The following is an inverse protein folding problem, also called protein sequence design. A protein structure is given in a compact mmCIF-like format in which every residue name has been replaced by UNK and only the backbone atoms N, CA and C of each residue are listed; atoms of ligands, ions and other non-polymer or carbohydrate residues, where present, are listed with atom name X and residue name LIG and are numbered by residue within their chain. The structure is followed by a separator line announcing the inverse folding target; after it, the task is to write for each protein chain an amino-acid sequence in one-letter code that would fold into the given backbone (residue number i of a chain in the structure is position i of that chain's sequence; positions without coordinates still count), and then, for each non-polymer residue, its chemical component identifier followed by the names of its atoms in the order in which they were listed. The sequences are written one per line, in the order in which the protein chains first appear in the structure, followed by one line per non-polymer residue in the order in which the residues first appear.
data_IF_218152541883
#
_entry.id   IF_218152541883
#
_cell.length_a   1.000
_cell.length_b   1.000
_cell.length_c   1.000
_cell.angle_alpha   90.00
_cell.angle_beta   90.00
_cell.angle_gamma   90.00
#
_symmetry.space_group_name_H-M   'P 1'
#
loop_
_entity.id
_entity.type
_entity.pdbx_description
1 polymer ?
#
# COMPACT_ATOMS: atom_id res chain seq x y z
N UNK A 1 -7.89 7.37 -1.42
CA UNK A 1 -6.62 8.03 -1.20
C UNK A 1 -6.26 8.83 -2.03
N UNK A 2 -6.18 8.83 -3.76
CA UNK A 2 -5.82 9.94 -4.77
C UNK A 2 -6.21 11.29 -4.70
N UNK A 3 -7.53 11.53 -4.13
CA UNK A 3 -8.54 12.53 -4.32
C UNK A 3 -7.96 13.20 -3.07
N UNK A 4 -7.56 12.81 -1.69
CA UNK A 4 -7.74 13.24 -1.10
C UNK A 4 -6.08 13.01 -0.38
N UNK A 5 -4.86 13.03 -1.07
CA UNK A 5 -3.69 13.05 -1.11
C UNK A 5 -3.10 14.23 -0.69
N UNK A 6 -2.19 14.68 0.25
CA UNK A 6 -1.91 16.05 0.54
C UNK A 6 -3.18 16.79 1.62
N UNK A 7 -4.16 15.92 1.74
CA UNK A 7 -4.73 16.45 3.28
C UNK A 7 -4.94 15.90 4.45
N UNK A 8 -5.30 16.19 5.42
CA UNK A 8 -6.16 16.09 6.57
C UNK A 8 -6.87 14.70 6.52
N UNK A 9 -7.74 14.28 5.03
CA UNK A 9 -8.97 13.88 4.97
C UNK A 9 -8.50 12.37 4.34
N UNK A 10 -6.93 12.50 3.96
CA UNK A 10 -6.48 11.20 3.33
C UNK A 10 -6.73 10.12 4.64
N UNK A 11 -7.85 9.05 4.03
CA UNK A 11 -7.79 7.50 4.78
C UNK A 11 -6.73 6.97 4.78
N UNK A 12 -5.81 7.00 4.13
CA UNK A 12 -4.48 6.21 4.48
C UNK A 12 -3.12 7.18 5.66
N UNK A 13 -3.69 8.39 5.94
CA UNK A 13 -2.35 9.02 6.40
C UNK A 13 -1.94 8.45 7.99
N UNK A 14 -2.84 7.85 8.37
CA UNK A 14 -2.81 7.02 10.06
C UNK A 14 -1.15 6.30 9.59
N UNK A 15 -1.04 5.50 8.52
CA UNK A 15 0.28 4.46 8.33
C UNK A 15 1.29 4.94 7.91
N UNK A 16 1.27 6.02 7.36
CA UNK A 16 2.70 7.36 6.91
C UNK A 16 2.72 8.49 8.18
N UNK A 17 1.82 9.00 8.20
CA UNK A 17 2.06 10.48 9.08
C UNK A 17 3.04 10.46 10.00
N UNK A 18 3.49 9.24 10.75
CA UNK A 18 3.34 8.97 12.45
C UNK A 18 5.07 8.93 11.58
N UNK A 19 5.96 9.08 10.16
CA UNK A 19 7.27 8.99 10.24
C UNK A 19 8.39 10.46 10.13
N UNK A 20 9.35 10.06 10.56
CA UNK A 20 10.07 9.37 10.99
C UNK A 20 9.82 8.59 12.32
N UNK A 21 9.80 7.49 12.64
CA UNK A 21 9.98 6.56 13.97
C UNK A 21 11.32 5.79 14.14
N UNK A 22 10.74 5.64 15.85
CA UNK A 22 12.43 4.95 16.45
C UNK A 22 12.27 3.55 16.17
N UNK A 23 13.37 2.94 16.09
CA UNK A 23 13.48 1.01 15.82
C UNK A 23 12.02 0.43 16.67
N UNK A 24 12.40 0.99 18.02
CA UNK A 24 11.24 -0.06 18.41
C UNK A 24 9.96 0.25 18.17
N UNK A 25 9.08 1.24 18.31
CA UNK A 25 8.36 1.64 17.30
C UNK A 25 8.40 0.38 15.74
N UNK A 26 9.13 0.89 15.07
CA UNK A 26 9.15 0.48 14.11
C UNK A 26 9.14 -1.21 13.91
N UNK A 27 9.72 -2.20 14.78
CA UNK A 27 9.67 -3.06 15.29
C UNK A 27 8.49 -3.49 15.57
N UNK A 28 7.67 -2.99 16.41
CA UNK A 28 6.76 -3.45 17.38
C UNK A 28 5.52 -3.31 15.83
N UNK A 29 5.56 -2.58 15.24
CA UNK A 29 4.89 -2.42 13.93
C UNK A 29 5.12 -3.69 13.01
N UNK A 30 6.30 -4.01 12.66
CA UNK A 30 6.39 -5.35 11.87
C UNK A 30 5.87 -6.60 12.83
N UNK A 31 5.98 -6.34 13.68
CA UNK A 31 5.47 -7.93 14.84
C UNK A 31 4.17 -7.80 14.46
N UNK A 32 3.56 -6.63 14.88
CA UNK A 32 2.08 -6.62 14.70
C UNK A 32 1.56 -7.28 13.46
N UNK A 33 2.51 -6.81 11.95
CA UNK A 33 1.63 -7.44 10.74
C UNK A 33 2.53 -8.57 10.61
N UNK A 34 3.55 -8.95 11.08
CA UNK A 34 3.91 -10.54 10.44
C UNK A 34 3.03 -11.54 11.64
N UNK A 35 2.39 -10.88 12.61
CA UNK A 35 1.09 -11.76 13.87
C UNK A 35 -0.08 -11.95 13.30
N UNK A 36 -0.57 -11.30 12.33
CA UNK A 36 -1.77 -11.02 11.65
C UNK A 36 -2.63 -10.16 12.37
N UNK A 37 -2.12 -9.67 13.91
CA UNK A 37 -3.28 -8.32 13.89
C UNK A 37 -3.65 -7.59 13.16
N UNK A 38 -3.05 -7.03 12.35
CA UNK A 38 -3.17 -5.76 11.17
C UNK A 38 -4.18 -7.06 9.96
N UNK A 39 -3.73 -7.81 9.43
CA UNK A 39 -4.85 -8.69 8.75
C UNK A 39 -6.30 -8.69 9.87
N UNK A 40 -6.08 -9.33 10.50
CA UNK A 40 -7.27 -9.57 11.25
C UNK A 40 -8.56 -8.52 11.55
N UNK A 41 -7.46 -7.43 11.56
CA UNK A 41 -8.23 -6.12 11.78
C UNK A 41 -8.74 -5.17 10.95
N UNK A 42 -8.07 -5.32 9.68
CA UNK A 42 -8.56 -5.19 8.22
C UNK A 42 -9.88 -6.10 7.97
N UNK A 43 -10.14 -7.05 7.97
CA UNK A 43 -10.66 -8.15 7.93
C UNK A 43 -11.98 -7.93 8.37
N UNK A 44 -11.45 -7.48 10.44
CA UNK A 44 -13.01 -6.60 11.00
C UNK A 44 -13.55 -5.74 10.25
N UNK A 45 -12.92 -4.47 10.01
CA UNK A 45 -13.30 -3.46 9.28
C UNK A 45 -14.17 -3.52 8.24
N UNK A 46 -13.70 -4.50 7.43
CA UNK A 46 -14.65 -4.67 6.05
C UNK A 46 -16.08 -5.71 6.34
N UNK A 47 -15.70 -6.25 7.35
CA UNK A 47 -17.00 -7.34 8.01
C UNK A 47 -17.97 -6.27 8.45
N UNK A 48 -17.81 -5.23 9.07
CA UNK A 48 -18.53 -3.86 9.86
C UNK A 48 -18.88 -2.92 9.22
N UNK A 49 -18.17 -3.07 8.09
CA UNK A 49 -18.30 -2.03 6.91
C UNK A 49 -19.51 -2.59 5.75
N UNK A 50 -19.90 -3.60 6.08
CA UNK A 50 -20.74 -4.84 5.02
C UNK A 50 -21.77 -4.70 5.65
N UNK A 51 -21.76 -5.11 7.38
CA UNK A 51 -22.98 -5.24 8.24
C UNK A 51 -23.70 -3.65 8.38
N UNK A 52 -22.98 -2.88 8.36
CA UNK A 52 -23.08 -1.31 8.23
C UNK A 52 -24.27 -0.85 7.56
N UNK A 53 -23.64 -1.23 6.30
CA UNK A 53 -24.08 -1.05 4.76
C UNK A 53 -25.60 -1.54 4.82
N UNK A 54 -25.85 -2.71 5.89
CA UNK A 54 -26.84 -3.51 6.04
C UNK A 54 -27.90 -2.75 6.67
N UNK A 55 -27.97 -2.22 7.69
CA UNK A 55 -28.34 -1.80 8.53
C UNK A 55 -28.71 -0.25 8.76
N UNK A 56 -28.05 0.50 7.71
CA UNK A 56 -27.92 1.74 7.80
C UNK A 56 -28.86 2.75 6.71
N UNK A 57 -29.46 1.41 5.80
CA UNK A 57 -30.38 1.68 4.57
C UNK A 57 -29.17 2.41 3.45
N UNK A 58 -27.73 2.46 3.48
CA UNK A 58 -26.89 2.99 3.04
C UNK A 58 -26.65 2.30 1.68
N UNK A 59 -26.74 2.94 0.43
CA UNK A 59 -26.81 2.45 -0.73
C UNK A 59 -25.94 1.10 -1.02
N UNK A 60 -26.70 0.21 -1.75
CA UNK A 60 -26.26 -1.24 -2.46
C UNK A 60 -24.87 -1.43 -2.79
N UNK A 61 -24.13 0.02 -2.72
CA UNK A 61 -22.79 0.05 -3.51
C UNK A 61 -22.12 -1.22 -2.64
N UNK A 62 -22.23 -0.60 -0.81
CA UNK A 62 -21.06 -1.73 -0.02
C UNK A 62 -21.43 -2.77 0.33
N UNK A 63 -22.38 -3.55 -0.17
CA UNK A 63 -22.21 -5.05 0.24
C UNK A 63 -22.24 -5.87 -0.67
N UNK A 64 -22.20 -5.20 -2.57
CA UNK A 64 -21.87 -6.03 -3.66
C UNK A 64 -20.18 -6.32 -3.59
N UNK A 65 -19.27 -5.71 -3.04
CA UNK A 65 -18.09 -5.78 -3.21
C UNK A 65 -17.37 -7.14 -2.34
N UNK A 66 -17.79 -7.00 -0.96
CA UNK A 66 -17.60 -7.75 -0.11
C UNK A 66 -18.78 -9.17 -0.34
N UNK A 67 -19.61 -9.60 -1.03
CA UNK A 67 -19.90 -10.63 -1.41
C UNK A 67 -19.42 -10.98 -3.01
N UNK A 68 -18.51 -10.49 -3.12
CA UNK A 68 -18.33 -10.73 -4.33
C UNK A 68 -16.75 -11.70 -4.07
N UNK A 69 -16.23 -10.51 -2.78
CA UNK A 69 -14.73 -11.17 -2.16
C UNK A 69 -15.06 -12.45 -1.32
N UNK A 70 -16.32 -13.08 -0.37
CA UNK A 70 -16.79 -14.33 -0.51
C UNK A 70 -17.22 -15.14 -1.84
N UNK A 71 -17.37 -14.66 -2.61
CA UNK A 71 -17.49 -15.95 -3.37
C UNK A 71 -16.15 -16.40 -4.06
N UNK A 72 -15.10 -15.14 -3.95
CA UNK A 72 -14.00 -15.45 -4.84
C UNK A 72 -13.08 -16.69 -3.75
N UNK A 73 -13.30 -16.34 -2.31
CA UNK A 73 -12.75 -17.09 -1.34
C UNK A 73 -13.17 -18.35 -1.36
N UNK A 74 -15.02 -18.22 -1.84
CA UNK A 74 -15.47 -19.68 -1.58
C UNK A 74 -15.19 -20.78 -2.64
N UNK A 75 -14.69 -19.84 -4.13
CA UNK A 75 -14.09 -20.44 -5.02
C UNK A 75 -12.76 -21.21 -4.71
N UNK A 76 -11.69 -20.15 -4.54
CA UNK A 76 -10.46 -20.48 -3.86
C UNK A 76 -10.34 -21.76 -3.21
N UNK A 77 -11.06 -21.84 -1.62
CA UNK A 77 -10.71 -22.72 -0.87
C UNK A 77 -11.57 -23.93 -1.50
N UNK A 78 -12.96 -23.86 -2.61
CA UNK A 78 -13.36 -24.69 -3.08
C UNK A 78 -12.11 -25.73 -3.98
N UNK A 79 -11.37 -24.90 -5.07
CA UNK A 79 -10.70 -25.20 -6.01
C UNK A 79 -9.44 -25.84 -5.57
N UNK A 80 -9.16 -25.75 -4.14
CA UNK A 80 -7.94 -25.92 -3.29
C UNK A 80 -8.31 -27.70 -2.92
N UNK A 81 -9.83 -27.84 -2.27
CA UNK A 81 -9.85 -28.92 -1.69
C UNK A 81 -10.00 -29.54 -2.50
N UNK A 82 -10.50 -29.96 -3.94
CA UNK A 82 -11.04 -30.58 -5.14
C UNK A 82 -9.31 -30.82 -5.53
N UNK A 83 -8.80 -29.89 -5.50
CA UNK A 83 -7.21 -30.55 -6.07
C UNK A 83 -6.25 -31.31 -5.12
N UNK A 84 -7.07 -31.77 -3.97
CA UNK A 84 -6.56 -32.11 -2.79
C UNK A 84 -5.21 -31.47 -1.55
N UNK A 85 -5.40 -29.84 -2.16
CA UNK A 85 -4.23 -29.16 -1.48
C UNK A 85 -5.19 -28.50 -1.01
N UNK A 86 -6.00 -28.34 0.49
CA UNK A 86 -6.60 -27.27 1.14
C UNK A 86 -5.55 -27.01 1.94
N UNK A 87 -4.32 -26.96 2.00
CA UNK A 87 -3.28 -26.01 2.39
C UNK A 87 -2.72 -25.14 1.94
N UNK A 88 -2.92 -25.30 0.39
CA UNK A 88 -2.57 -23.88 -0.44
C UNK A 88 -3.61 -22.50 -0.11
N UNK A 89 -4.80 -22.90 0.25
CA UNK A 89 -5.48 -21.72 0.81
C UNK A 89 -5.21 -21.11 1.81
N UNK A 90 -4.76 -22.67 3.00
CA UNK A 90 -4.58 -21.96 4.29
C UNK A 90 -3.22 -21.27 4.26
N UNK A 91 -2.28 -21.48 3.31
CA UNK A 91 -1.17 -20.47 2.98
C UNK A 91 -1.63 -19.33 2.31
N UNK A 92 -2.74 -18.94 1.28
CA UNK A 92 -2.48 -17.64 0.85
C UNK A 92 -3.36 -16.84 2.06
N UNK A 93 -4.37 -17.60 2.26
CA UNK A 93 -5.10 -16.40 3.53
C UNK A 93 -4.08 -16.38 4.80
N UNK A 94 -3.24 -17.18 5.43
CA UNK A 94 -1.72 -16.80 6.00
C UNK A 94 -0.96 -15.66 5.75
N UNK A 95 -0.67 -15.84 4.30
CA UNK A 95 0.34 -15.06 3.59
C UNK A 95 -0.13 -13.66 3.53
N UNK A 96 -1.52 -13.37 3.03
CA UNK A 96 -2.33 -12.36 3.10
C UNK A 96 -2.80 -11.49 4.21
N UNK A 97 -2.48 -12.27 5.66
CA UNK A 97 -2.73 -11.67 7.13
C UNK A 97 -1.75 -11.00 7.39
N UNK A 98 -0.83 -11.56 6.95
CA UNK A 98 0.92 -11.49 7.62
C UNK A 98 1.67 -10.58 6.47
N UNK A 99 2.09 -11.75 5.93
CA UNK A 99 3.68 -10.75 4.77
C UNK A 99 2.93 -10.10 3.97
N UNK A 100 1.52 -10.04 3.75
CA UNK A 100 0.81 -9.05 2.78
C UNK A 100 0.98 -7.87 3.61
N UNK A 101 0.22 -8.04 4.37
CA UNK A 101 0.21 -6.31 5.37
C UNK A 101 1.58 -5.59 5.60
N UNK A 102 2.63 -6.34 5.85
CA UNK A 102 4.37 -5.69 6.06
C UNK A 102 4.62 -5.05 4.67
N UNK A 103 4.28 -5.75 3.59
CA UNK A 103 4.58 -5.30 1.73
C UNK A 103 4.14 -4.35 2.04
N UNK A 104 2.31 -3.74 2.22
CA UNK A 104 2.20 -2.85 2.29
C UNK A 104 2.77 -2.03 2.86
N UNK A 105 2.87 -1.78 4.22
CA UNK A 105 3.40 -0.83 5.17
C UNK A 105 4.16 -0.47 4.48
N UNK A 106 5.62 -1.41 4.23
CA UNK A 106 7.03 -0.86 3.22
C UNK A 106 6.69 -0.02 2.03
N UNK A 107 5.97 -0.34 1.67
CA UNK A 107 4.89 0.60 0.58
C UNK A 107 4.82 1.84 0.86
N UNK A 108 3.59 1.62 1.67
CA UNK A 108 2.85 3.03 2.15
C UNK A 108 4.21 3.99 2.99
N UNK A 109 4.89 3.31 3.88
CA UNK A 109 6.64 4.18 3.84
C UNK A 109 6.96 4.93 3.48
N UNK A 110 7.34 4.03 1.95
CA UNK A 110 8.48 4.63 1.20
C UNK A 110 7.86 5.53 -0.37
N UNK A 111 6.20 5.19 -0.18
CA UNK A 111 5.30 6.04 -1.32
C UNK A 111 5.67 7.30 -0.62
N UNK A 112 4.89 7.65 0.72
CA UNK A 112 4.10 9.12 1.86
C UNK A 112 5.15 9.44 1.80
N UNK A 113 6.01 8.49 3.41
CA UNK A 113 6.83 8.78 4.32
C UNK A 113 7.96 9.92 4.38
N UNK A 114 8.21 10.63 5.33
CA UNK A 114 9.35 11.67 5.67
C UNK A 114 9.53 12.55 3.86
N UNK A 115 8.27 12.66 3.18
CA UNK A 115 8.20 13.45 2.00
C UNK A 115 8.66 14.93 2.36
N UNK A 116 9.12 15.55 1.24
CA UNK A 116 9.12 17.16 1.68
C UNK A 116 8.24 17.76 2.60
N UNK A 117 6.88 17.92 2.03
CA UNK A 117 5.73 18.44 3.04
C UNK A 117 4.52 17.25 2.44
N UNK A 118 4.06 16.68 3.32
CA UNK A 118 3.15 15.81 3.27
C UNK A 118 1.82 16.25 3.33
N UNK A 119 1.18 17.66 3.68
CA UNK A 119 0.05 18.48 3.26
C UNK A 119 0.17 18.95 1.94
N UNK A 120 0.81 19.24 1.21
CA UNK A 120 1.20 20.09 0.09
C UNK A 120 0.22 19.62 -0.97
N UNK A 121 -0.70 20.10 -1.66
CA UNK A 121 -1.22 19.57 -3.09
C UNK A 121 -0.66 19.04 -4.25
N UNK A 122 0.50 19.66 -4.46
CA UNK A 122 1.40 19.08 -5.43
C UNK A 122 1.90 17.53 -5.11
N UNK A 123 1.84 16.30 -5.80
CA UNK A 123 2.31 15.45 -5.69
C UNK A 123 3.71 15.38 -5.45
N UNK A 124 4.48 15.91 -6.24
CA UNK A 124 5.93 16.21 -6.26
C UNK A 124 6.21 16.81 -4.73
N UNK A 125 5.72 17.04 -3.84
CA UNK A 125 6.40 16.98 -2.39
C UNK A 125 5.71 16.38 -1.46
N UNK A 126 4.22 15.56 -1.59
CA UNK A 126 3.94 14.49 -0.68
C UNK A 126 3.90 12.96 -0.86
N UNK A 127 4.71 12.63 -2.51
CA UNK A 127 4.43 11.16 -2.92
C UNK A 127 5.76 11.25 -3.29
N UNK A 128 6.36 9.94 -3.59
CA UNK A 128 7.57 9.85 -4.02
C UNK A 128 7.93 8.28 -4.73
N UNK A 129 8.87 8.34 -6.50
CA UNK A 129 8.95 7.46 -6.93
C UNK A 129 10.11 7.04 -6.27
N UNK A 130 10.43 5.41 -6.04
CA UNK A 130 11.78 4.64 -5.77
C UNK A 130 11.99 3.95 -7.08
N UNK A 131 13.34 4.58 -7.78
CA UNK A 131 14.02 3.76 -8.47
C UNK A 131 14.42 2.69 -8.18
N UNK A 132 14.29 2.04 -7.67
CA UNK A 132 14.23 0.27 -6.84
C UNK A 132 14.75 -0.72 -7.84
N UNK A 133 15.92 -1.25 -7.61
CA UNK A 133 16.72 -2.59 -8.70
C UNK A 133 15.39 -3.86 -9.02
N UNK A 134 16.02 -4.53 -9.81
CA UNK A 134 14.52 -5.39 -9.93
C UNK A 134 14.33 -6.21 -9.33
N UNK A 135 15.10 -6.83 -8.28
CA UNK A 135 14.40 -7.95 -7.26
C UNK A 135 13.90 -7.27 -6.29
N UNK A 136 13.74 -5.91 -5.71
CA UNK A 136 13.08 -5.18 -5.22
C UNK A 136 11.45 -4.74 -5.69
N UNK A 137 11.60 -4.53 -7.12
CA UNK A 137 10.29 -3.76 -8.08
C UNK A 137 10.38 -5.48 -7.82
N UNK A 138 9.89 -6.39 -8.11
CA UNK A 138 9.30 -7.82 -7.93
C UNK A 138 9.02 -8.18 -6.88
N UNK A 139 9.45 -8.05 -5.51
CA UNK A 139 9.13 -8.15 -4.15
C UNK A 139 7.91 -7.23 -3.52
N UNK A 140 8.61 -5.90 -3.70
CA UNK A 140 7.42 -4.69 -2.77
C UNK A 140 6.61 -4.02 -4.21
N UNK A 141 7.02 -4.02 -5.16
CA UNK A 141 6.39 -2.86 -6.38
C UNK A 141 5.87 -3.90 -7.67
N UNK A 142 5.05 -4.92 -7.52
CA UNK A 142 4.77 -5.72 -8.57
C UNK A 142 4.12 -4.47 -9.44
N UNK A 143 3.48 -4.81 -10.54
CA UNK A 143 2.95 -3.88 -11.76
C UNK A 143 3.38 -2.59 -11.69
N UNK A 144 4.73 -2.09 -11.49
CA UNK A 144 5.48 -1.05 -11.47
C UNK A 144 4.75 0.71 -10.73
N UNK A 145 4.07 -0.21 -9.37
CA UNK A 145 3.48 0.48 -8.14
C UNK A 145 5.07 1.40 -7.51
N UNK A 146 5.88 1.05 -7.78
CA UNK A 146 7.51 1.98 -7.23
C UNK A 146 7.30 3.31 -8.23
N UNK A 147 6.52 3.68 -9.25
CA UNK A 147 6.10 5.24 -9.76
C UNK A 147 5.16 5.91 -9.02
N UNK A 148 5.30 5.77 -8.43
CA UNK A 148 3.97 6.21 -7.27
C UNK A 148 3.84 7.56 -7.66
N UNK A 149 4.81 8.10 -7.69
CA UNK A 149 4.42 9.91 -7.82
C UNK A 149 3.95 10.20 -9.26
N UNK A 150 3.94 9.69 -10.24
CA UNK A 150 3.79 9.23 -11.34
C UNK A 150 2.33 9.01 -11.65
N UNK A 151 2.39 7.97 -11.07
CA UNK A 151 0.97 7.70 -10.56
C UNK A 151 -0.50 8.55 -10.19
N UNK A 152 0.17 9.41 -9.04
CA UNK A 152 -0.27 10.11 -8.44
C UNK A 152 -0.91 11.27 -9.70
N UNK A 153 0.36 11.75 -10.03
CA UNK A 153 0.32 13.15 -11.44
C UNK A 153 -0.81 12.60 -12.08
N UNK A 154 -0.68 11.58 -13.16
CA UNK A 154 -1.74 10.95 -13.93
C UNK A 154 -2.29 9.70 -13.63
N UNK A 155 -3.21 9.16 -12.40
CA UNK A 155 -3.62 8.22 -12.21
C UNK A 155 -4.45 7.46 -13.31
N UNK A 156 -4.76 8.20 -14.41
CA UNK A 156 -5.56 7.12 -15.46
C UNK A 156 -4.45 6.51 -15.99
N UNK A 157 -2.85 6.76 -16.44
CA UNK A 157 -2.14 6.04 -16.99
C UNK A 157 -1.81 4.28 -16.07
N UNK A 158 -1.94 3.22 -17.34
CA UNK A 158 -2.12 1.99 -17.15
C UNK A 158 -0.47 1.63 -16.22
N UNK A 159 -0.67 0.87 -15.41
CA UNK A 159 0.91 0.90 -14.50
C UNK A 159 2.01 -0.03 -15.22
N UNK A 160 1.61 -0.68 -16.42
CA UNK A 160 2.78 -0.79 -17.29
C UNK A 160 3.60 0.38 -18.41
N UNK A 161 2.65 1.23 -18.17
CA UNK A 161 3.28 2.29 -19.01
C UNK A 161 3.36 3.81 -18.05
N UNK A 162 3.80 3.73 -16.30
CA UNK A 162 4.51 4.48 -15.45
C UNK A 162 5.88 4.33 -16.11
N UNK A 163 6.53 3.39 -16.16
CA UNK A 163 8.01 3.72 -16.57
C UNK A 163 8.39 4.49 -17.28
N UNK A 164 7.52 4.45 -18.35
CA UNK A 164 7.81 5.17 -19.59
C UNK A 164 7.26 6.73 -19.17
N UNK A 165 6.10 7.26 -18.49
CA UNK A 165 5.60 8.55 -18.39
C UNK A 165 7.04 9.10 -17.18
N UNK A 166 7.24 8.07 -16.75
CA UNK A 166 8.33 8.69 -15.81
C UNK A 166 9.61 9.16 -16.77
N UNK A 167 10.59 8.43 -17.65
CA UNK A 167 11.48 9.24 -18.39
C UNK A 167 10.59 10.55 -19.25
N UNK A 168 9.60 10.35 -19.58
CA UNK A 168 8.97 11.53 -20.45
C UNK A 168 8.81 12.60 -19.64
N UNK A 169 8.65 12.54 -18.26
CA UNK A 169 8.85 13.74 -17.13
C UNK A 169 10.31 13.95 -16.81
N UNK A 170 10.89 13.39 -16.61
CA UNK A 170 12.68 13.81 -16.55
C UNK A 170 13.01 14.74 -17.67
N UNK A 171 12.78 13.66 -19.06
CA UNK A 171 13.12 14.32 -20.08
C UNK A 171 12.41 15.92 -20.37
N UNK A 172 11.44 16.24 -19.81
CA UNK A 172 10.61 18.02 -19.95
C UNK A 172 11.10 18.13 -18.69
N UNK A 173 11.88 17.88 -17.81
CA UNK A 173 12.67 18.88 -16.87
C UNK A 173 11.21 19.16 -15.42
N UNK A 174 10.08 17.94 -15.62
CA UNK A 174 8.78 18.58 -14.73
C UNK A 174 9.19 17.48 -13.30
N UNK A 175 10.26 16.89 -13.34
CA UNK A 175 10.70 16.11 -12.12
C UNK A 175 12.16 16.96 -11.82
N UNK A 176 12.52 18.17 -11.90
CA UNK A 176 13.08 18.53 -10.84
C UNK A 176 12.95 19.48 -9.63
N UNK A 177 14.41 18.74 -8.93
CA UNK A 177 13.81 19.22 -7.20
C UNK A 177 12.89 17.66 -6.69
N UNK A 178 12.47 17.11 -7.03
CA UNK A 178 11.84 16.07 -6.73
C UNK A 178 13.03 14.57 -6.06
N UNK A 179 13.27 14.31 -4.99
CA UNK A 179 14.34 13.49 -4.45
C UNK A 179 14.56 12.57 -5.32
N UNK A 180 16.15 12.01 -5.81
CA UNK A 180 15.86 10.25 -6.25
C UNK A 180 16.17 9.66 -4.77
N UNK A 181 15.50 8.40 -5.17
CA UNK A 181 15.25 7.59 -4.23
C UNK A 181 15.54 6.67 -4.97
N UNK A 182 16.69 5.99 -4.25
CA UNK A 182 17.06 4.41 -5.45
C UNK A 182 16.85 2.95 -4.80
N UNK A 183 16.17 2.96 -3.36
CA UNK A 183 15.55 1.70 -2.93
C UNK A 183 15.00 1.96 -1.81
N UNK A 184 14.06 0.76 -1.56
CA UNK A 184 13.14 1.07 -0.40
C UNK A 184 14.17 0.95 1.16
N UNK A 185 15.33 0.31 1.05
CA UNK A 185 15.97 -0.21 2.05
C UNK A 185 17.05 1.88 2.10
N UNK A 186 16.98 2.00 1.48
CA UNK A 186 17.61 3.68 2.05
C UNK A 186 16.29 4.69 2.34
N UNK A 187 14.72 4.34 1.87
CA UNK A 187 13.56 4.95 3.02
C UNK A 187 13.49 4.82 3.82
N UNK A 188 13.55 3.20 3.84
CA UNK A 188 13.51 2.97 5.48
C UNK A 188 14.75 3.37 6.45
N UNK A 189 16.18 3.62 6.17
CA UNK A 189 16.89 4.29 6.80
C UNK A 189 16.85 5.54 7.58
N UNK A 190 16.17 6.01 6.28
CA UNK A 190 15.77 7.77 6.72
C UNK A 190 14.46 7.74 7.49
N UNK A 191 13.57 6.85 7.59
CA UNK A 191 12.42 7.09 8.10
C UNK A 191 12.22 6.20 9.75
N UNK A 192 13.39 5.50 10.01
CA UNK A 192 13.59 4.31 10.85
C UNK A 192 14.65 4.92 11.40
N UNK A 193 14.54 5.50 12.67
CA UNK A 193 15.87 6.56 13.29
C UNK A 193 16.40 5.79 14.95
N UNK A 194 17.50 6.26 15.17
CA UNK A 194 17.79 5.67 16.47
C UNK A 194 17.39 6.92 17.61
N UNK A 195 16.54 6.14 18.61
CA UNK A 195 16.07 6.62 19.60
C UNK A 195 17.18 7.52 20.51
N UNK A 196 17.01 9.41 20.30
CA UNK A 196 17.87 9.97 21.00
C UNK A 196 18.03 9.84 22.35
#
# INVERSE_FOLDING_TARGET
HHRMAGTRDDPDLPNYAAYPVDRASFRRKVLRDLSGRTGLRLLGFVARGAAGGVTAGASRSGTRPFRQMLLVQAVLLTCSVLAGMPWLYAAWLGSFLTTFMLVIRLRQIAEHAAVPDLYHPDPRKNTRTVDAPWWQRWLLAPNGVNFHLEHHLLPGVPCYRLRRLHRLLRERGALEGVPDTRSYGAVLRAVVVQAG
#
